data_IF_815758211907
#
_entry.id   IF_815758211907
#
_cell.length_a   1.000
_cell.length_b   1.000
_cell.length_c   1.000
_cell.angle_alpha   90.00
_cell.angle_beta   90.00
_cell.angle_gamma   90.00
#
_symmetry.space_group_name_H-M   'P 1'
#
loop_
_entity.id
_entity.type
_entity.pdbx_description
1 polymer ?
#
# COMPACT_ATOMS: atom_id res chain seq x y z
N UNK A 1 -1.57 -30.33 -20.10
CA UNK A 1 -0.66 -28.99 -19.54
C UNK A 1 -1.41 -28.11 -18.48
N UNK A 2 -0.80 -28.40 -17.50
CA UNK A 2 -0.89 -27.22 -15.68
C UNK A 2 -0.84 -25.79 -16.38
N UNK A 3 -1.70 -25.08 -16.51
CA UNK A 3 -1.29 -23.85 -15.78
C UNK A 3 -1.92 -22.80 -14.58
N UNK A 4 -1.26 -23.53 -13.54
CA UNK A 4 -1.54 -23.14 -12.44
C UNK A 4 -1.13 -21.74 -12.12
N UNK A 5 -2.01 -20.65 -12.74
CA UNK A 5 -2.14 -19.24 -11.97
C UNK A 5 -2.34 -19.24 -10.52
N UNK A 6 -1.28 -18.79 -10.02
CA UNK A 6 -1.18 -18.55 -8.53
C UNK A 6 -1.57 -17.51 -8.60
N UNK A 7 -3.25 -17.42 -8.22
CA UNK A 7 -3.80 -15.82 -7.60
C UNK A 7 -2.86 -15.86 -6.39
N UNK A 8 -1.95 -14.55 -6.59
CA UNK A 8 -0.93 -13.91 -5.22
C UNK A 8 -2.41 -12.89 -4.70
N UNK A 9 -3.47 -13.64 -3.88
CA UNK A 9 -4.63 -12.58 -2.99
C UNK A 9 -3.39 -11.71 -2.40
N UNK A 10 -3.28 -10.43 -2.36
CA UNK A 10 -3.02 -9.20 -1.57
C UNK A 10 -3.64 -9.78 -0.17
N UNK A 11 -3.33 -11.26 0.51
CA UNK A 11 -3.94 -11.64 2.21
C UNK A 11 -2.67 -11.08 3.21
N UNK A 12 -1.94 -9.55 3.09
CA UNK A 12 -0.61 -9.42 3.30
C UNK A 12 -0.45 -9.77 4.74
N UNK A 13 -0.56 -11.18 5.52
CA UNK A 13 -0.50 -11.56 6.60
C UNK A 13 0.97 -11.42 7.01
N UNK A 14 1.46 -10.31 6.82
CA UNK A 14 3.40 -10.24 7.14
C UNK A 14 3.17 -10.20 8.46
N UNK A 15 3.99 -11.27 8.90
CA UNK A 15 4.89 -10.94 10.70
C UNK A 15 5.54 -9.62 10.62
N UNK A 16 4.44 -8.65 11.02
CA UNK A 16 5.75 -7.55 11.51
C UNK A 16 6.46 -7.30 12.69
N UNK A 17 7.81 -7.62 12.48
CA UNK A 17 8.93 -7.78 13.45
C UNK A 17 8.98 -5.58 13.47
N UNK A 18 8.56 -5.47 14.71
CA UNK A 18 9.06 -4.19 15.46
C UNK A 18 10.52 -4.36 15.74
N UNK A 19 10.80 -3.54 14.57
CA UNK A 19 12.78 -3.03 14.89
C UNK A 19 12.20 -1.31 15.29
N UNK A 20 13.29 -0.83 16.39
CA UNK A 20 14.04 0.12 16.42
C UNK A 20 15.71 0.36 15.53
N UNK A 21 15.26 1.74 15.12
CA UNK A 21 16.40 2.19 13.78
C UNK A 21 16.60 3.31 13.78
N UNK A 22 18.11 3.67 14.04
CA UNK A 22 18.50 5.08 14.14
C UNK A 22 18.19 5.76 12.47
N UNK A 23 17.75 6.62 12.66
CA UNK A 23 17.66 7.21 11.17
C UNK A 23 17.42 9.28 11.34
N UNK A 24 18.26 9.42 10.23
CA UNK A 24 18.29 10.85 10.46
C UNK A 24 16.65 11.63 10.03
N UNK A 25 16.30 12.37 10.49
CA UNK A 25 14.83 12.96 9.74
C UNK A 25 14.54 14.30 10.17
N UNK A 26 14.35 14.89 8.99
CA UNK A 26 13.64 16.56 9.34
C UNK A 26 12.48 17.13 10.66
N UNK A 27 13.40 17.58 11.25
CA UNK A 27 11.94 17.61 12.61
C UNK A 27 11.30 18.51 12.44
N UNK A 28 11.50 19.94 11.51
CA UNK A 28 10.64 20.41 10.84
C UNK A 28 9.59 20.02 10.39
N UNK A 29 9.51 19.22 9.27
CA UNK A 29 8.60 18.72 8.54
C UNK A 29 7.73 17.18 9.64
N UNK A 30 8.88 16.98 10.35
CA UNK A 30 7.74 15.64 11.21
C UNK A 30 6.56 16.62 12.41
N UNK A 31 7.10 17.87 12.63
CA UNK A 31 6.56 18.62 13.45
C UNK A 31 5.33 19.25 13.07
N UNK A 32 5.14 20.02 11.45
CA UNK A 32 4.59 20.57 10.90
C UNK A 32 3.08 19.29 10.35
N UNK A 33 4.00 18.08 9.87
CA UNK A 33 2.89 16.78 10.19
C UNK A 33 2.32 16.51 11.19
N UNK A 34 3.11 16.39 12.28
CA UNK A 34 2.14 16.31 13.75
C UNK A 34 0.87 17.26 13.93
N UNK A 35 1.44 18.99 13.54
CA UNK A 35 0.24 19.53 13.57
C UNK A 35 -0.93 19.65 12.61
N UNK A 36 -0.74 19.07 11.76
CA UNK A 36 -1.67 18.84 10.98
C UNK A 36 -2.55 17.84 10.80
N UNK A 37 -2.29 16.32 11.66
CA UNK A 37 -2.90 15.55 12.12
C UNK A 37 -2.95 15.16 13.60
N UNK A 38 -3.37 14.84 14.62
CA UNK A 38 -3.29 14.49 16.00
C UNK A 38 -2.76 13.20 16.28
N UNK A 39 -1.36 13.25 15.94
CA UNK A 39 -0.47 11.96 16.16
C UNK A 39 0.36 11.76 17.14
N UNK A 40 -0.52 10.61 18.28
CA UNK A 40 0.20 10.86 19.73
C UNK A 40 2.36 10.74 19.71
N UNK A 41 2.23 10.24 18.78
CA UNK A 41 3.83 10.85 18.78
C UNK A 41 4.58 10.46 17.67
N UNK A 42 5.77 10.71 17.44
CA UNK A 42 6.74 10.80 16.24
C UNK A 42 6.88 9.59 15.63
N UNK A 43 7.22 8.42 16.44
CA UNK A 43 7.18 7.34 15.60
C UNK A 43 5.77 7.14 14.74
N UNK A 44 4.99 7.46 15.59
CA UNK A 44 3.53 7.22 15.29
C UNK A 44 3.08 7.84 13.52
N UNK A 45 3.48 9.20 13.48
CA UNK A 45 3.45 10.05 12.65
C UNK A 45 4.34 9.67 11.11
N UNK A 46 5.45 9.16 11.59
CA UNK A 46 6.67 8.01 10.63
C UNK A 46 6.07 6.80 10.73
N UNK A 47 5.29 6.14 11.21
CA UNK A 47 4.73 4.58 10.51
C UNK A 47 3.71 5.11 9.85
N UNK A 48 2.60 6.39 9.70
CA UNK A 48 1.47 6.24 9.13
C UNK A 48 2.02 7.38 7.90
N UNK A 49 2.98 7.62 7.62
CA UNK A 49 3.69 8.27 6.52
C UNK A 49 4.56 7.10 5.38
N UNK A 50 4.90 5.99 5.90
CA UNK A 50 5.46 5.05 5.41
C UNK A 50 4.15 4.26 4.80
N UNK A 51 3.19 3.94 5.66
CA UNK A 51 1.72 3.58 5.12
C UNK A 51 1.21 3.95 4.01
N UNK A 52 0.96 5.09 3.84
CA UNK A 52 0.75 5.96 3.55
C UNK A 52 1.35 6.40 1.77
N UNK A 53 2.64 6.18 1.88
CA UNK A 53 3.64 6.28 0.92
C UNK A 53 3.60 4.78 0.26
N UNK A 54 3.30 3.66 0.89
CA UNK A 54 3.64 2.40 0.13
C UNK A 54 2.05 2.30 -0.45
N UNK A 55 0.98 2.89 -0.21
CA UNK A 55 -0.36 3.01 -0.85
C UNK A 55 -0.17 3.61 -1.90
N UNK A 56 0.66 4.93 -2.44
CA UNK A 56 0.63 5.33 -3.33
C UNK A 56 1.55 4.44 -4.35
N UNK A 57 2.44 4.25 -3.89
CA UNK A 57 3.14 3.16 -4.94
C UNK A 57 2.60 1.79 -5.17
N UNK A 58 1.85 1.47 -4.57
CA UNK A 58 0.76 0.07 -5.06
C UNK A 58 -0.23 0.55 -6.16
N UNK A 59 -0.81 1.77 -5.89
CA UNK A 59 -1.60 2.17 -6.45
C UNK A 59 -0.83 2.59 -7.92
N UNK A 60 0.27 2.89 -7.70
CA UNK A 60 1.12 3.51 -9.27
C UNK A 60 1.53 2.23 -10.19
N UNK A 61 1.84 0.88 -8.85
CA UNK A 61 2.33 -0.45 -9.39
C UNK A 61 0.97 -1.05 -10.13
N UNK A 62 -0.02 -0.65 -9.94
CA UNK A 62 -1.80 -1.33 -10.08
C UNK A 62 -1.80 -0.38 -11.67
N UNK A 63 -1.72 0.63 -11.69
CA UNK A 63 -2.03 1.47 -13.03
C UNK A 63 -1.10 1.13 -14.05
N UNK A 64 -0.16 0.61 -13.75
CA UNK A 64 0.54 0.23 -14.57
C UNK A 64 0.09 -1.38 -15.32
N UNK A 65 -0.86 -1.89 -14.67
CA UNK A 65 -1.36 -3.16 -15.09
C UNK A 65 -2.49 -2.65 -15.96
N UNK A 66 -3.04 -1.66 -16.48
CA UNK A 66 -3.79 -0.95 -17.16
C UNK A 66 -3.30 -0.89 -18.64
N UNK A 67 -4.00 -1.83 -19.38
CA UNK A 67 -3.66 -2.04 -21.20
C UNK A 67 -3.05 -3.75 -21.05
N UNK A 68 -2.49 -4.21 -19.94
CA UNK A 68 -2.16 -5.10 -19.66
C UNK A 68 -2.93 -6.38 -20.07
N UNK A 69 -3.21 -6.70 -21.40
CA UNK A 69 -4.32 -7.94 -21.67
C UNK A 69 -4.45 -8.82 -20.71
N UNK A 70 -4.94 -9.04 -19.80
CA UNK A 70 -5.30 -10.46 -18.81
C UNK A 70 -6.68 -10.37 -18.78
N UNK A 71 -7.59 -9.26 -18.92
CA UNK A 71 -9.20 -9.34 -18.36
C UNK A 71 -9.57 -10.43 -19.18
N UNK A 72 -10.15 -11.58 -18.59
CA UNK A 72 -10.28 -12.88 -18.94
C UNK A 72 -12.36 -12.16 -18.39
N UNK A 73 -12.58 -11.59 -17.55
CA UNK A 73 -14.35 -11.49 -17.55
C UNK A 73 -15.30 -10.61 -18.47
N UNK A 74 -16.04 -11.76 -18.00
CA UNK A 74 -17.33 -11.52 -18.98
C UNK A 74 -18.23 -10.25 -18.55
N UNK A 75 -17.64 -9.12 -19.42
CA UNK A 75 -18.78 -7.84 -18.69
C UNK A 75 -20.16 -7.82 -18.68
N UNK A 76 -20.77 -8.82 -19.68
CA UNK A 76 -22.59 -9.20 -20.24
C UNK A 76 -22.89 -9.84 -18.58
N UNK A 77 -22.35 -10.71 -18.02
CA UNK A 77 -22.78 -11.74 -17.13
C UNK A 77 -22.46 -10.73 -15.51
N UNK A 78 -21.66 -10.32 -16.02
CA UNK A 78 -21.30 -8.58 -14.29
C UNK A 78 -22.53 -8.09 -14.45
N UNK A 79 -23.40 -7.80 -15.31
CA UNK A 79 -24.41 -6.63 -15.55
C UNK A 79 -25.60 -6.39 -15.12
N UNK A 80 -26.23 -8.22 -15.00
CA UNK A 80 -27.51 -9.10 -15.35
C UNK A 80 -27.88 -9.58 -13.86
N UNK A 81 -27.34 -9.01 -12.26
CA UNK A 81 -27.21 -9.42 -11.61
C UNK A 81 -28.21 -7.91 -10.34
#
# INVERSE_FOLDING_TARGET
>A
MHFFVQKKGYFRTKNFKKMAINIDINQEKLAEIMSFKQFKSKKQAVNTALDEYLKILVGKELLKLEGSNAWEGDLDKMRLD
#
